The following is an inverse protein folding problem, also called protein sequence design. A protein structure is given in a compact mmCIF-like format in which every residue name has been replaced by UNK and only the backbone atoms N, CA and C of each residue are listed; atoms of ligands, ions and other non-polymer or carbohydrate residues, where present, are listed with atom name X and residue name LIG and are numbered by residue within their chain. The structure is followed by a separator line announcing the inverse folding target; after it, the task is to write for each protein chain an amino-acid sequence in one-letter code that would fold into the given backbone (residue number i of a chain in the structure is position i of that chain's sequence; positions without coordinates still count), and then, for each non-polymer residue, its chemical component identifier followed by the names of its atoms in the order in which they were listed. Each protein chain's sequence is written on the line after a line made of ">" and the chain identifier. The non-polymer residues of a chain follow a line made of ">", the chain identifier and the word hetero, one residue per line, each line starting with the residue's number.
data_IF_772217419840
#
_entry.id   IF_772217419840
#
_cell.length_a   1.000
_cell.length_b   1.000
_cell.length_c   1.000
_cell.angle_alpha   90.00
_cell.angle_beta   90.00
_cell.angle_gamma   90.00
#
_symmetry.space_group_name_H-M   'P 1'
#
loop_
_entity.id
_entity.type
_entity.pdbx_description
1 polymer ?
#
# COMPACT_ATOMS: atom_id res chain seq x y z
N UNK A 1 -5.78 21.89 -27.70
CA UNK A 1 -4.58 21.04 -27.42
C UNK A 1 -3.15 21.27 -28.00
N UNK A 2 -2.18 21.34 -27.08
CA UNK A 2 -1.02 20.85 -27.44
C UNK A 2 -0.45 20.28 -27.47
N UNK A 3 0.34 20.11 -28.50
CA UNK A 3 1.44 18.83 -29.15
C UNK A 3 2.11 17.73 -27.52
N UNK A 4 2.62 18.75 -26.92
CA UNK A 4 2.73 18.50 -25.88
C UNK A 4 1.99 17.67 -24.87
N UNK A 5 1.03 18.16 -24.75
CA UNK A 5 -0.02 17.69 -24.00
C UNK A 5 -0.43 16.31 -24.37
N UNK A 6 -0.46 15.87 -25.66
CA UNK A 6 -1.08 15.41 -25.87
C UNK A 6 -0.53 14.08 -26.21
N UNK A 7 1.22 14.12 -26.52
CA UNK A 7 2.14 13.21 -25.85
C UNK A 7 2.54 12.69 -24.63
N UNK A 8 2.09 13.58 -23.73
CA UNK A 8 2.22 13.74 -22.42
C UNK A 8 1.12 12.32 -22.17
N UNK A 9 -0.02 12.59 -22.43
CA UNK A 9 -1.31 12.10 -21.95
C UNK A 9 -1.36 10.97 -22.82
N UNK A 10 -0.31 10.42 -23.71
CA UNK A 10 0.02 9.12 -24.42
C UNK A 10 0.97 8.21 -23.28
N UNK A 11 1.91 8.83 -23.37
CA UNK A 11 2.82 8.33 -22.40
C UNK A 11 2.35 7.94 -21.24
N UNK A 12 1.53 8.62 -20.27
CA UNK A 12 0.81 8.16 -18.89
C UNK A 12 0.06 7.02 -19.11
N UNK A 13 -1.16 7.24 -20.08
CA UNK A 13 -1.77 6.05 -20.59
C UNK A 13 -1.13 4.60 -20.87
N UNK A 14 0.15 4.80 -21.51
CA UNK A 14 0.95 3.67 -21.95
C UNK A 14 1.42 2.95 -21.25
N UNK A 15 2.25 4.12 -19.80
CA UNK A 15 2.63 3.71 -18.79
C UNK A 15 1.93 3.12 -17.71
N UNK A 16 0.39 3.46 -17.04
CA UNK A 16 -0.78 3.01 -17.09
C UNK A 16 -1.22 1.51 -17.45
N UNK A 17 -1.34 1.53 -18.87
CA UNK A 17 -1.61 0.23 -19.35
C UNK A 17 -0.43 -0.69 -19.24
N UNK A 18 0.91 -0.92 -19.71
CA UNK A 18 1.94 -1.38 -18.90
C UNK A 18 1.76 -2.27 -17.63
N UNK A 19 1.76 -1.04 -16.66
CA UNK A 19 2.04 -1.45 -15.02
C UNK A 19 0.52 -2.29 -15.03
N UNK A 20 -0.35 -2.13 -15.48
CA UNK A 20 -1.81 -2.88 -15.64
C UNK A 20 -1.75 -3.80 -15.96
N UNK A 21 -0.48 -4.23 -17.05
CA UNK A 21 -0.72 -5.88 -17.74
C UNK A 21 0.31 -6.83 -16.91
N UNK A 22 1.29 -5.96 -16.60
CA UNK A 22 2.52 -7.02 -15.88
C UNK A 22 2.00 -7.23 -14.63
N UNK A 23 0.79 -6.33 -13.44
CA UNK A 23 0.77 -6.68 -12.29
C UNK A 23 -0.37 -7.96 -12.47
N UNK A 24 -1.21 -7.80 -13.74
CA UNK A 24 -2.07 -8.82 -14.18
C UNK A 24 -1.45 -9.77 -14.72
N UNK A 25 -0.39 -10.15 -15.49
CA UNK A 25 0.46 -10.92 -15.59
C UNK A 25 0.81 -12.24 -14.10
N UNK A 26 1.88 -10.79 -13.63
CA UNK A 26 2.67 -11.45 -12.39
C UNK A 26 1.54 -12.66 -11.34
N UNK A 27 0.23 -11.48 -11.12
CA UNK A 27 -0.47 -12.19 -9.82
C UNK A 27 -1.42 -13.54 -10.59
N UNK A 28 -1.78 -13.50 -12.00
CA UNK A 28 -2.11 -14.42 -12.48
C UNK A 28 -1.59 -15.55 -12.85
N UNK A 29 -0.26 -15.56 -13.10
CA UNK A 29 0.86 -16.45 -12.91
C UNK A 29 1.46 -17.30 -11.50
N UNK A 30 1.43 -16.47 -10.56
CA UNK A 30 1.05 -16.67 -9.03
C UNK A 30 0.19 -17.82 -8.86
N UNK A 31 -1.33 -17.00 -8.90
CA UNK A 31 -2.49 -17.65 -8.70
C UNK A 31 -2.19 -18.91 -9.08
N UNK A 32 -2.09 -19.25 -10.64
CA UNK A 32 -1.43 -20.25 -11.58
C UNK A 32 -0.53 -21.35 -10.59
N UNK A 33 -0.05 -20.74 -10.34
CA UNK A 33 1.61 -21.30 -9.41
C UNK A 33 0.80 -22.31 -7.98
N UNK A 34 0.50 -21.23 -7.26
CA UNK A 34 -0.82 -22.14 -6.04
C UNK A 34 -1.43 -22.77 -6.49
N UNK A 35 -2.34 -22.70 -7.52
CA UNK A 35 -3.39 -23.86 -7.94
C UNK A 35 -2.39 -25.16 -8.17
N UNK A 36 -1.76 -25.17 -9.32
CA UNK A 36 -1.17 -26.22 -9.35
C UNK A 36 -0.04 -27.00 -8.78
N UNK A 37 -0.10 -26.04 -7.01
CA UNK A 37 1.01 -26.65 -6.40
C UNK A 37 2.49 -26.74 -6.81
N UNK A 38 2.39 -26.34 -7.22
CA UNK A 38 4.17 -26.04 -7.69
C UNK A 38 5.31 -25.21 -6.70
N UNK A 39 4.59 -24.20 -5.87
CA UNK A 39 4.39 -23.61 -4.88
C UNK A 39 4.47 -24.24 -3.67
N UNK A 40 4.38 -25.44 -3.79
CA UNK A 40 4.29 -26.18 -2.73
C UNK A 40 5.46 -26.31 -1.50
N UNK A 41 6.86 -27.00 -2.13
CA UNK A 41 8.22 -26.72 -1.82
C UNK A 41 7.71 -25.24 -0.90
N UNK A 42 7.63 -24.00 -1.03
CA UNK A 42 7.59 -23.09 -0.60
C UNK A 42 6.63 -22.89 0.80
N UNK A 43 5.71 -22.92 0.31
CA UNK A 43 4.49 -22.90 1.32
C UNK A 43 5.05 -24.09 2.48
N UNK A 44 5.43 -25.25 2.14
CA UNK A 44 5.69 -26.53 3.33
C UNK A 44 6.95 -25.78 3.97
N UNK A 45 7.61 -25.40 3.19
CA UNK A 45 8.80 -24.42 4.36
C UNK A 45 8.29 -23.49 5.61
N UNK A 46 7.22 -22.52 5.06
CA UNK A 46 6.83 -21.76 5.65
C UNK A 46 6.10 -21.88 6.83
N UNK A 47 4.74 -22.91 6.39
CA UNK A 47 4.02 -23.79 7.29
C UNK A 47 5.35 -24.57 8.52
N UNK A 48 6.50 -25.12 7.74
CA UNK A 48 7.28 -25.78 8.99
C UNK A 48 8.06 -24.94 9.67
N UNK A 49 8.51 -23.88 9.34
CA UNK A 49 8.97 -22.07 10.27
C UNK A 49 7.72 -22.13 11.40
N UNK A 50 6.70 -21.58 10.84
CA UNK A 50 5.69 -21.79 11.63
C UNK A 50 5.11 -23.10 12.87
N UNK A 51 5.17 -23.77 12.12
CA UNK A 51 4.95 -25.26 13.39
C UNK A 51 6.02 -25.24 14.87
N UNK A 52 7.39 -24.51 14.14
CA UNK A 52 8.55 -24.19 14.90
C UNK A 52 7.69 -22.99 16.28
N UNK A 53 7.30 -22.24 15.52
CA UNK A 53 6.57 -21.10 16.12
C UNK A 53 5.77 -21.60 17.29
N UNK A 54 4.87 -22.35 16.56
CA UNK A 54 3.92 -22.80 17.83
C UNK A 54 3.95 -23.38 18.41
N UNK A 55 5.57 -24.62 18.27
CA UNK A 55 6.05 -25.62 19.69
C UNK A 55 6.33 -24.84 20.64
N UNK A 56 6.80 -23.15 20.40
CA UNK A 56 7.42 -22.60 21.51
C UNK A 56 6.65 -21.66 22.14
N UNK A 57 5.31 -21.75 21.52
CA UNK A 57 4.31 -20.78 22.07
C UNK A 57 3.17 -21.38 22.39
N UNK A 58 2.88 -22.75 22.54
CA UNK A 58 1.99 -23.96 22.49
C UNK A 58 1.05 -23.43 23.75
N UNK A 59 -0.10 -23.14 23.29
CA UNK A 59 -0.87 -23.24 24.79
C UNK A 59 -1.81 -24.49 24.92
N UNK A 60 -2.17 -25.59 25.83
CA UNK A 60 -2.66 -26.10 26.33
C UNK A 60 -3.61 -26.83 25.36
N UNK A 61 -4.68 -26.08 25.06
CA UNK A 61 -5.81 -25.91 24.35
C UNK A 61 -6.09 -25.92 22.73
N UNK A 62 -4.67 -25.18 22.13
CA UNK A 62 -4.74 -24.86 20.78
C UNK A 62 -3.98 -25.49 20.33
N UNK A 63 -4.36 -26.48 18.83
CA UNK A 63 -3.79 -27.44 17.85
C UNK A 63 -3.46 -26.17 17.01
N UNK A 64 -2.10 -26.67 16.20
CA UNK A 64 -1.62 -26.40 15.07
C UNK A 64 -2.08 -25.89 13.88
N UNK A 65 -3.48 -26.25 14.10
CA UNK A 65 -3.92 -25.91 12.54
C UNK A 65 -5.03 -24.56 12.93
N UNK A 66 -5.67 -24.55 14.18
CA UNK A 66 -6.30 -23.69 14.94
C UNK A 66 -5.02 -22.32 15.11
N UNK A 67 -4.11 -22.42 15.55
CA UNK A 67 -2.77 -21.36 15.33
C UNK A 67 -2.61 -21.14 14.07
N UNK A 68 -2.51 -21.85 13.05
CA UNK A 68 -2.52 -21.53 11.78
C UNK A 68 -3.62 -20.55 11.22
N UNK A 69 -4.43 -21.03 11.21
CA UNK A 69 -5.69 -20.14 10.75
C UNK A 69 -5.68 -18.74 11.52
N UNK A 70 -5.65 -18.93 12.87
CA UNK A 70 -5.22 -17.65 13.26
C UNK A 70 -4.14 -16.34 12.91
N UNK A 71 -3.58 -17.19 12.60
CA UNK A 71 -2.34 -16.28 12.41
C UNK A 71 -2.19 -16.03 10.49
N UNK A 72 -3.05 -16.54 9.59
CA UNK A 72 -3.78 -16.28 8.76
C UNK A 72 -4.56 -15.32 8.58
N UNK A 73 -5.61 -15.67 9.84
CA UNK A 73 -6.54 -14.01 9.62
C UNK A 73 -6.22 -13.02 10.18
N UNK A 74 -4.91 -13.05 10.82
CA UNK A 74 -4.12 -11.94 11.20
C UNK A 74 -3.64 -11.47 9.94
N UNK A 75 -2.43 -12.10 9.14
CA UNK A 75 -2.27 -11.92 7.56
C UNK A 75 -2.91 -10.72 6.67
N UNK A 76 -4.41 -11.64 6.82
CA UNK A 76 -5.50 -11.49 5.92
C UNK A 76 -6.31 -9.79 6.54
N UNK A 77 -6.16 -9.66 7.78
CA UNK A 77 -6.66 -8.23 8.18
C UNK A 77 -5.33 -7.17 8.19
N UNK A 78 -4.30 -7.51 8.02
CA UNK A 78 -2.88 -6.79 7.39
C UNK A 78 -3.87 -5.95 5.99
N UNK A 79 -4.01 -7.37 5.33
CA UNK A 79 -3.97 -7.19 4.00
C UNK A 79 -5.53 -6.05 3.50
N UNK A 80 -6.37 -5.91 4.30
CA UNK A 80 -8.02 -5.46 4.20
C UNK A 80 -6.78 -4.10 4.88
N UNK A 81 -6.47 -3.89 5.87
CA UNK A 81 -5.74 -2.63 6.49
C UNK A 81 -4.98 -1.84 5.07
N UNK A 82 -3.85 -2.39 4.68
CA UNK A 82 -3.39 -1.84 3.14
C UNK A 82 -4.32 -1.32 1.98
N UNK A 83 -5.49 -2.49 2.13
CA UNK A 83 -6.21 -2.09 0.92
C UNK A 83 -7.07 -0.82 1.40
N UNK A 84 -7.38 -0.61 2.59
CA UNK A 84 -7.95 0.60 3.12
C UNK A 84 -7.32 1.54 3.06
N UNK A 85 -6.15 1.68 3.17
CA UNK A 85 -5.27 2.86 2.89
C UNK A 85 -4.98 2.95 1.48
N UNK A 86 -4.58 2.24 0.56
CA UNK A 86 -5.17 2.81 -0.93
C UNK A 86 -6.54 3.10 -0.79
N UNK A 87 -7.70 3.05 -0.41
CA UNK A 87 -8.72 3.60 -0.70
C UNK A 87 -8.55 5.16 -0.23
N UNK A 88 -8.24 4.96 0.71
CA UNK A 88 -8.25 6.68 1.52
C UNK A 88 -7.36 7.11 0.84
N UNK A 89 -6.27 6.76 0.11
CA UNK A 89 -5.56 7.79 -0.98
C UNK A 89 -6.58 8.34 -2.04
N UNK A 90 -7.00 7.07 -3.15
CA UNK A 90 -7.86 7.22 -3.81
C UNK A 90 -8.75 8.61 -3.44
N UNK A 91 -9.76 7.95 -2.50
CA UNK A 91 -10.99 9.17 -2.03
C UNK A 91 -10.07 10.74 -2.01
N UNK A 92 -8.27 10.47 -1.46
CA UNK A 92 -7.66 11.99 -1.29
C UNK A 92 -7.40 12.45 -2.54
N UNK A 93 -6.67 11.47 -3.72
CA UNK A 93 -7.10 12.11 -5.17
C UNK A 93 -8.53 12.41 -5.93
N UNK A 94 -9.22 11.99 -5.71
CA UNK A 94 -10.46 12.26 -6.11
C UNK A 94 -10.80 13.37 -5.77
N UNK A 95 -10.72 13.95 -4.31
CA UNK A 95 -10.99 15.05 -3.55
C UNK A 95 -10.07 16.20 -3.87
N UNK A 96 -8.71 16.34 -4.08
CA UNK A 96 -8.30 17.25 -4.90
C UNK A 96 -8.68 17.13 -6.67
N UNK A 97 -8.76 16.80 -7.57
CA UNK A 97 -9.53 16.59 -8.23
C UNK A 97 -10.89 17.71 -8.53
N UNK A 98 -11.68 16.93 -7.48
CA UNK A 98 -12.67 17.70 -7.44
C UNK A 98 -13.24 19.28 -7.06
N UNK A 99 -11.82 19.29 -5.89
CA UNK A 99 -11.72 20.73 -5.21
C UNK A 99 -10.72 21.56 -6.38
N UNK A 100 -9.25 21.08 -7.47
CA UNK A 100 -8.91 21.73 -7.92
C UNK A 100 -10.33 22.31 -8.99
N UNK A 101 -10.91 21.49 -9.50
CA UNK A 101 -12.10 21.65 -10.41
C UNK A 101 -12.88 22.67 -9.31
N UNK A 102 -13.01 23.16 -8.63
CA UNK A 102 -13.84 23.85 -8.20
C UNK A 102 -13.30 25.41 -7.86
N UNK A 103 -11.68 25.26 -7.26
CA UNK A 103 -11.03 26.82 -7.51
C UNK A 103 -10.85 27.27 -9.00
N UNK A 104 -10.66 26.16 -9.95
CA UNK A 104 -11.35 27.06 -11.44
C UNK A 104 -12.23 27.32 -11.97
N UNK A 105 -13.56 27.00 -11.14
CA UNK A 105 -14.54 27.57 -11.42
C UNK A 105 -14.88 28.91 -10.53
N UNK A 106 -13.78 29.42 -9.44
CA UNK A 106 -14.15 30.79 -8.27
C UNK A 106 -12.80 31.66 -9.15
N UNK A 107 -12.31 31.98 -10.19
CA UNK A 107 -11.12 32.15 -9.93
C UNK A 107 -9.83 32.49 -9.96
N UNK A 108 -9.55 30.59 -9.30
CA UNK A 108 -8.17 30.46 -8.49
C UNK A 108 -8.17 31.04 -6.93
N UNK A 109 -9.19 31.23 -6.47
CA UNK A 109 -9.17 31.38 -5.23
C UNK A 109 -9.87 30.49 -4.00
N UNK A 110 -9.45 30.82 -2.95
CA UNK A 110 -10.28 29.96 -2.02
C UNK A 110 -9.93 30.91 -0.63
N UNK A 111 -11.12 30.43 0.20
CA UNK A 111 -11.44 31.38 1.72
C UNK A 111 -10.59 30.35 2.70
N UNK A 112 -9.84 30.80 3.52
CA UNK A 112 -9.87 29.81 4.89
C UNK A 112 -9.49 31.04 5.92
N UNK A 113 -10.51 31.22 7.01
CA UNK A 113 -10.77 32.18 8.12
C UNK A 113 -11.06 33.34 7.31
N UNK A 114 -10.33 34.47 7.50
CA UNK A 114 -10.86 36.01 6.86
C UNK A 114 -9.44 36.04 5.75
N UNK A 115 -8.94 35.26 5.38
CA UNK A 115 -7.91 35.35 4.55
C UNK A 115 -8.27 34.57 3.12
N UNK A 116 -8.60 35.02 2.17
CA UNK A 116 -8.34 34.89 0.56
C UNK A 116 -7.10 34.43 0.50
N UNK A 117 -6.76 33.42 -0.37
CA UNK A 117 -5.86 32.69 -1.17
C UNK A 117 -5.86 32.58 -2.30
N UNK A 118 -5.01 32.92 -3.04
CA UNK A 118 -4.90 33.04 -4.97
C UNK A 118 -3.58 32.77 -5.46
N UNK A 119 -3.28 32.12 -6.24
CA UNK A 119 -2.44 31.84 -7.07
C UNK A 119 -2.19 33.43 -8.44
N UNK A 120 -1.02 33.83 -8.09
CA UNK A 120 -0.30 34.71 -8.91
C UNK A 120 0.43 34.19 -10.54
N UNK A 121 -0.61 34.40 -11.01
CA UNK A 121 -0.61 33.44 -12.42
C UNK A 121 0.86 34.31 -13.54
N UNK A 122 1.03 35.48 -13.06
CA UNK A 122 1.42 36.52 -14.35
C UNK A 122 2.61 37.11 -13.35
N UNK A 123 3.51 37.50 -14.33
CA UNK A 123 5.20 38.19 -13.97
C UNK A 123 4.72 39.91 -13.27
N UNK A 124 3.91 40.34 -13.43
CA UNK A 124 3.55 41.90 -13.12
C UNK A 124 4.23 42.34 -11.71
N UNK A 125 4.50 41.30 -10.55
CA UNK A 125 4.53 41.66 -9.62
C UNK A 125 5.94 40.81 -9.59
N UNK A 126 6.95 40.21 -10.20
CA UNK A 126 8.07 39.17 -10.07
C UNK A 126 9.67 40.15 -10.29
N UNK A 127 9.22 41.45 -10.29
CA UNK A 127 10.53 41.69 -10.62
C UNK A 127 10.56 43.95 -10.36
N UNK A 128 11.40 44.04 -10.41
CA UNK A 128 11.34 45.93 -10.34
C UNK A 128 11.49 46.39 -11.74
N UNK A 129 11.02 47.36 -12.39
CA UNK A 129 10.75 48.37 -13.09
C UNK A 129 12.11 49.63 -12.67
N UNK A 130 13.04 49.78 -13.31
CA UNK A 130 13.83 50.82 -13.29
C UNK A 130 13.15 52.55 -13.20
N UNK A 131 11.58 52.46 -13.84
CA UNK A 131 10.76 53.38 -14.05
C UNK A 131 10.09 53.96 -12.87
N UNK A 132 9.94 52.69 -12.03
CA UNK A 132 9.21 53.28 -10.55
C UNK A 132 9.91 53.51 -9.17
N UNK A 133 10.02 54.53 -9.57
CA UNK A 133 10.90 55.42 -8.53
C UNK A 133 10.50 55.16 -7.02
N UNK A 134 9.49 54.80 -7.17
CA UNK A 134 8.10 54.74 -5.49
C UNK A 134 8.84 52.95 -5.09
N UNK A 135 9.63 52.43 -5.93
CA UNK A 135 9.53 50.73 -5.64
C UNK A 135 11.03 50.71 -4.72
N UNK A 136 11.74 51.97 -4.44
CA UNK A 136 12.83 52.04 -3.16
C UNK A 136 12.90 51.44 -2.29
N UNK A 137 13.23 50.85 -1.49
CA UNK A 137 13.31 50.42 0.05
C UNK A 137 11.88 49.06 -0.34
N UNK A 138 11.33 48.67 -1.38
CA UNK A 138 10.33 48.14 -1.31
C UNK A 138 10.58 46.15 -1.96
N UNK A 139 11.33 45.28 -1.33
CA UNK A 139 11.80 43.92 -2.11
C UNK A 139 10.66 42.89 -1.28
N UNK A 140 9.39 43.28 -1.79
CA UNK A 140 8.33 42.44 -1.11
C UNK A 140 7.56 41.45 -2.58
N UNK A 141 8.41 41.90 -3.75
CA UNK A 141 8.20 41.30 -5.51
C UNK A 141 7.42 39.80 -5.29
N UNK A 142 6.39 39.22 -5.92
CA UNK A 142 5.84 38.16 -5.87
C UNK A 142 6.17 37.18 -7.19
N UNK A 143 6.58 35.88 -6.83
CA UNK A 143 6.84 35.42 -8.05
C UNK A 143 5.73 34.68 -9.08
N UNK A 144 6.32 34.70 -10.47
CA UNK A 144 4.90 34.01 -11.14
C UNK A 144 4.72 32.58 -9.89
N UNK A 145 3.40 31.77 -9.85
CA UNK A 145 2.57 31.00 -9.86
C UNK A 145 3.41 30.88 -8.17
N UNK A 146 3.43 32.27 -7.24
CA UNK A 146 3.26 32.17 -5.84
C UNK A 146 1.59 32.01 -5.76
N UNK A 147 1.64 31.23 -4.28
CA UNK A 147 0.78 31.29 -3.84
C UNK A 147 0.72 32.08 -2.79
N UNK A 148 -0.68 33.24 -2.35
CA UNK A 148 -0.31 34.55 -1.48
C UNK A 148 -1.60 34.67 -0.82
N UNK A 149 -1.72 35.44 0.26
CA UNK A 149 -2.49 35.18 1.41
C UNK A 149 -3.12 36.95 0.97
N UNK A 150 -4.22 37.45 0.84
CA UNK A 150 -5.27 38.04 0.79
C UNK A 150 -5.96 38.72 1.98
N UNK A 151 -5.42 39.34 2.86
CA UNK A 151 -6.85 39.90 4.18
C UNK A 151 -7.85 41.03 3.89
N UNK A 152 -8.86 40.62 3.85
CA UNK A 152 -10.10 41.77 4.20
C UNK A 152 -9.77 43.19 4.89
N UNK A 153 -10.05 44.43 4.03
CA UNK A 153 -9.74 45.27 4.54
C UNK A 153 -10.79 46.25 4.47
N UNK A 154 -10.93 47.30 5.19
CA UNK A 154 -11.59 48.91 5.26
C UNK A 154 -11.24 49.70 3.98
N UNK A 155 -12.29 50.67 3.54
CA UNK A 155 -11.20 52.05 3.08
C UNK A 155 -10.35 52.61 3.42
N UNK A 156 -10.37 52.74 4.93
CA UNK A 156 -9.48 53.48 5.58
C UNK A 156 -8.00 53.19 5.73
N UNK A 157 -8.02 51.70 5.43
CA UNK A 157 -6.43 50.42 5.38
C UNK A 157 -5.83 50.57 4.28
N UNK A 158 -6.62 51.80 3.28
CA UNK A 158 -6.03 51.74 2.00
C UNK A 158 -4.52 52.85 2.36
N UNK A 159 -3.51 52.16 1.74
CA UNK A 159 -1.73 52.79 2.00
C UNK A 159 -1.44 53.00 0.16
N UNK A 160 -0.77 54.02 0.28
CA UNK A 160 0.00 53.97 -0.94
C UNK A 160 1.34 53.02 -0.86
N UNK A 161 1.17 52.76 -1.93
CA UNK A 161 2.28 51.40 -2.00
C UNK A 161 2.20 50.20 -1.38
N UNK A 162 1.13 49.83 -0.30
CA UNK A 162 0.82 48.79 -0.39
C UNK A 162 0.51 47.87 -1.75
N UNK A 163 0.27 46.64 -1.75
CA UNK A 163 0.20 44.92 -3.07
C UNK A 163 -1.13 44.80 -2.15
N UNK A 164 -2.14 44.66 -2.82
CA UNK A 164 -3.65 43.93 -3.11
C UNK A 164 -4.32 43.72 -4.34
N UNK A 165 -5.02 42.63 -4.06
CA UNK A 165 -6.34 41.73 -5.09
C UNK A 165 -6.61 42.80 -5.48
N UNK A 166 -7.67 42.81 -6.79
CA UNK A 166 -9.01 43.37 -7.04
C UNK A 166 -9.65 42.73 -8.34
N UNK A 167 -10.24 43.56 -8.77
CA UNK A 167 -11.33 42.42 -9.59
C UNK A 167 -10.90 43.47 -11.03
N UNK A 168 -10.28 43.18 -12.34
CA UNK A 168 -10.44 43.40 -13.29
C UNK A 168 -11.08 42.66 -14.49
N UNK A 169 -12.18 42.97 -15.14
CA UNK A 169 -12.96 42.07 -15.60
C UNK A 169 -13.39 40.82 -15.25
N UNK A 170 -13.39 39.40 -15.51
CA UNK A 170 -13.30 38.18 -14.88
C UNK A 170 -12.34 37.39 -14.38
N UNK A 171 -11.31 38.38 -14.07
CA UNK A 171 -9.96 37.88 -13.57
C UNK A 171 -9.90 38.84 -12.26
N UNK A 172 -8.90 38.17 -11.11
CA UNK A 172 -8.25 38.83 -10.28
C UNK A 172 -6.80 39.49 -10.30
N UNK A 173 -6.62 40.60 -10.29
CA UNK A 173 -5.18 41.23 -10.84
C UNK A 173 -4.37 41.96 -9.17
N UNK A 174 -3.26 41.38 -8.99
CA UNK A 174 -2.74 41.53 -7.82
C UNK A 174 -1.37 42.66 -8.41
N UNK A 175 -1.50 44.15 -7.67
CA UNK A 175 -0.55 45.00 -8.00
C UNK A 175 -0.56 45.90 -6.74
N UNK A 176 0.70 46.77 -6.59
CA UNK A 176 0.74 48.06 -6.35
C UNK A 176 -0.16 49.24 -6.42
N UNK A 177 -0.95 49.98 -4.97
CA UNK A 177 -1.87 50.78 -5.33
C UNK A 177 -0.05 52.21 -5.04
N UNK A 178 -0.84 52.84 -6.19
CA UNK A 178 0.18 53.91 -6.47
C UNK A 178 -0.62 55.16 -6.58
N UNK A 179 -1.57 55.16 -6.28
CA UNK A 179 -2.71 56.76 -6.45
C UNK A 179 -3.89 56.67 -5.65
N UNK A 180 -4.16 57.30 -5.02
CA UNK A 180 -5.35 58.20 -4.43
C UNK A 180 -6.20 58.92 -4.66
N UNK A 181 -6.79 59.15 -5.43
CA UNK A 181 -7.86 60.17 -5.80
C UNK A 181 -9.58 60.54 -5.63
N UNK A 182 -9.45 61.49 -4.79
CA UNK A 182 -10.89 62.03 -4.71
C UNK A 182 -11.35 63.21 -5.41
N UNK A 183 -12.47 62.93 -6.21
CA UNK A 183 -13.08 63.73 -6.74
C UNK A 183 -14.74 63.46 -6.33
N UNK A 184 -15.02 64.85 -5.88
CA UNK A 184 -16.43 65.29 -6.07
C UNK A 184 -17.25 64.11 -4.38
N UNK A 185 -16.25 63.81 -3.66
CA UNK A 185 -16.55 62.65 -2.96
C UNK A 185 -16.51 60.72 -2.71
N UNK A 186 -16.43 60.67 -3.95
CA UNK A 186 -15.45 59.51 -4.58
C UNK A 186 -14.46 59.53 -4.71
N UNK A 187 -14.18 58.98 -4.30
CA UNK A 187 -12.35 57.73 -3.66
C UNK A 187 -12.10 56.81 -4.66
N UNK A 188 -11.12 56.97 -5.65
CA UNK A 188 -10.94 56.22 -6.41
C UNK A 188 -9.13 55.78 -6.50
N UNK A 189 -8.76 54.50 -7.13
CA UNK A 189 -7.59 53.44 -6.39
C UNK A 189 -6.98 53.44 -7.92
N UNK A 190 -5.98 53.71 -8.04
CA UNK A 190 -4.97 53.34 -9.22
C UNK A 190 -3.50 52.55 -8.49
N UNK A 191 -3.93 51.44 -9.22
CA UNK A 191 -2.62 49.97 -9.61
C UNK A 191 -1.78 50.35 -10.31
N UNK A 192 -0.57 49.29 -10.35
CA UNK A 192 0.55 49.35 -11.23
C UNK A 192 1.21 47.77 -10.74
N UNK A 193 1.31 46.66 -11.69
CA UNK A 193 2.65 45.77 -10.92
C UNK A 193 3.83 46.39 -10.89
N UNK A 194 4.69 46.27 -9.96
CA UNK A 194 6.21 46.55 -9.90
C UNK A 194 6.82 46.28 -11.34
N UNK A 195 6.80 45.23 -11.85
CA UNK A 195 7.38 44.77 -13.53
C UNK A 195 6.88 46.07 -14.33
N UNK A 196 5.96 46.59 -14.67
CA UNK A 196 5.21 47.22 -15.43
C UNK A 196 6.05 48.47 -15.51
N UNK A 197 6.03 49.41 -16.79
CA UNK A 197 6.50 50.07 -16.71
C UNK A 197 4.95 51.73 -16.65
N UNK A 198 4.43 51.45 -16.49
CA UNK A 198 2.97 52.05 -16.58
C UNK A 198 1.69 51.33 -16.19
N UNK A 199 0.62 52.06 -15.49
CA UNK A 199 -0.88 51.28 -15.47
C UNK A 199 -1.39 51.21 -16.60
N UNK A 200 -2.57 49.78 -16.67
CA UNK A 200 -3.27 49.88 -17.77
C UNK A 200 -4.54 50.52 -17.23
N UNK A 201 -5.25 50.71 -18.61
CA UNK A 201 -6.66 52.14 -18.30
C UNK A 201 -7.56 50.66 -17.12
N UNK A 202 -7.36 49.46 -16.81
CA UNK A 202 -8.20 49.15 -16.06
C UNK A 202 -8.13 49.25 -15.04
N UNK A 203 -6.60 49.38 -14.72
CA UNK A 203 -6.19 49.67 -13.04
C UNK A 203 -6.01 50.85 -12.96
N UNK A 204 -7.04 52.03 -13.41
CA UNK A 204 -7.18 53.36 -13.55
C UNK A 204 -8.64 53.52 -12.33
N UNK A 205 -8.77 54.53 -11.49
CA UNK A 205 -9.73 54.96 -11.07
C UNK A 205 -10.84 53.78 -10.56
N UNK A 206 -10.27 52.75 -10.37
CA UNK A 206 -11.30 51.64 -9.64
C UNK A 206 -11.62 52.15 -8.03
N UNK A 207 -13.09 51.74 -7.96
CA UNK A 207 -13.96 52.29 -6.57
C UNK A 207 -13.35 51.28 -5.52
N UNK A 208 -13.56 51.72 -4.91
CA UNK A 208 -13.04 50.28 -3.44
C UNK A 208 -13.87 49.15 -3.55
N UNK A 209 -15.12 49.43 -4.04
CA UNK A 209 -16.33 47.75 -4.47
C UNK A 209 -15.06 46.73 -5.21
N UNK A 210 -14.42 47.49 -5.90
CA UNK A 210 -13.44 46.07 -6.81
C UNK A 210 -12.55 45.96 -6.22
N UNK A 211 -11.73 45.91 -4.86
CA UNK A 211 -10.51 45.74 -4.44
C UNK A 211 -11.39 44.51 -3.18
N UNK A 212 -10.40 43.40 -3.70
CA UNK A 212 -10.70 42.47 -2.69
C UNK A 212 -10.30 42.35 -1.48
N UNK A 213 -8.68 42.89 -1.49
CA UNK A 213 -8.50 43.09 0.32
C UNK A 213 -6.99 43.18 0.28
N UNK A 214 -5.85 43.49 1.12
CA UNK A 214 -4.67 43.58 1.04
C UNK A 214 -3.32 42.23 1.03
N UNK A 215 -2.70 42.30 0.50
CA UNK A 215 -1.52 41.42 0.76
C UNK A 215 -1.17 41.38 1.99
N UNK A 216 -1.00 40.34 2.62
CA UNK A 216 -0.41 40.16 4.47
C UNK A 216 0.77 39.68 4.32
N UNK A 217 1.65 39.83 3.23
CA UNK A 217 2.75 39.36 3.64
C UNK A 217 2.99 37.86 3.56
N UNK A 218 1.94 36.69 3.61
CA UNK A 218 2.43 35.72 3.33
C UNK A 218 2.25 34.94 1.82
N UNK A 219 3.34 34.20 1.70
CA UNK A 219 3.51 34.25 -0.06
C UNK A 219 4.57 32.68 0.03
N UNK A 220 3.83 32.04 -0.90
CA UNK A 220 4.95 30.65 -0.99
C UNK A 220 5.20 29.85 -2.51
N UNK A 221 5.81 29.97 -3.49
CA UNK A 221 6.11 29.76 -5.09
C UNK A 221 5.90 28.03 -4.92
N UNK A 222 6.79 27.71 -4.38
CA UNK A 222 6.48 25.80 -3.90
C UNK A 222 4.87 25.57 -3.74
N UNK A 223 3.91 26.06 -2.89
CA UNK A 223 2.40 25.65 -3.32
C UNK A 223 2.08 26.38 -3.82
N UNK A 224 2.36 27.70 -4.44
CA UNK A 224 1.54 27.94 -6.19
C UNK A 224 1.94 26.94 -7.47
N UNK A 225 3.25 26.69 -7.17
CA UNK A 225 3.86 25.71 -8.44
C UNK A 225 2.51 24.67 -8.06
N UNK A 226 2.58 23.90 -6.92
CA UNK A 226 1.77 22.83 -6.51
C UNK A 226 0.23 22.91 -7.13
N UNK A 227 -0.56 23.66 -7.07
CA UNK A 227 -1.21 24.32 -7.29
C UNK A 227 -1.96 24.25 -8.56
N UNK A 228 -0.87 24.95 -9.88
CA UNK A 228 -1.53 25.05 -10.78
C UNK A 228 -1.26 23.42 -11.36
N UNK A 229 -0.17 23.24 -10.61
CA UNK A 229 0.19 21.59 -11.56
C UNK A 229 -0.96 20.63 -11.30
N UNK A 230 -1.64 20.90 -9.70
CA UNK A 230 -3.27 19.79 -9.97
C UNK A 230 -4.37 20.45 -10.65
N UNK A 231 -4.30 21.56 -10.65
CA UNK A 231 -5.38 21.94 -11.52
C UNK A 231 -4.68 21.97 -13.18
N UNK A 232 -3.64 22.04 -13.51
CA UNK A 232 -3.69 21.70 -14.96
C UNK A 232 -3.57 20.35 -15.90
N UNK A 233 -4.09 19.82 -16.46
CA UNK A 233 -4.35 18.63 -17.27
C UNK A 233 -3.51 17.93 -16.95
N UNK A 234 -2.52 17.74 -17.39
CA UNK A 234 -1.32 16.90 -17.36
C UNK A 234 -1.12 16.71 -15.65
N UNK A 235 -1.55 17.34 -14.41
CA UNK A 235 -1.46 16.96 -13.27
C UNK A 235 -2.80 16.45 -13.24
N UNK A 236 -4.39 16.69 -13.36
CA UNK A 236 -5.21 16.12 -13.00
C UNK A 236 -5.10 14.61 -14.00
N UNK A 237 -4.66 14.14 -15.29
CA UNK A 237 -4.30 13.08 -15.39
C UNK A 237 -3.70 12.16 -14.65
N UNK A 238 -2.20 12.69 -14.34
CA UNK A 238 -1.00 11.81 -13.69
C UNK A 238 -1.63 11.21 -12.47
N UNK A 239 -2.65 11.85 -11.56
CA UNK A 239 -3.12 11.94 -10.38
C UNK A 239 -4.25 10.65 -10.56
N UNK A 240 -4.73 10.72 -11.69
CA UNK A 240 -5.93 9.37 -12.23
C UNK A 240 -5.16 7.97 -12.25
N UNK A 241 -3.91 8.30 -13.19
CA UNK A 241 -3.35 7.32 -13.59
C UNK A 241 -2.99 6.45 -12.58
N UNK A 242 -2.20 7.54 -11.60
CA UNK A 242 -1.67 7.11 -10.34
C UNK A 242 -2.72 6.07 -9.59
N UNK A 243 -3.81 6.41 -9.40
CA UNK A 243 -5.08 6.04 -8.56
C UNK A 243 -5.42 4.75 -9.12
N UNK A 244 -5.78 4.49 -10.87
CA UNK A 244 -5.81 3.53 -11.49
C UNK A 244 -4.94 2.53 -10.88
N UNK A 245 -3.36 2.99 -11.15
CA UNK A 245 -2.61 1.85 -11.20
C UNK A 245 -2.43 1.05 -9.59
N UNK A 246 -2.73 1.97 -8.90
CA UNK A 246 -2.79 1.35 -7.19
C UNK A 246 -4.23 0.55 -7.48
N UNK A 247 -5.10 0.70 -7.11
CA UNK A 247 -6.08 0.10 -7.97
C UNK A 247 -6.27 -1.28 -8.10
N UNK A 248 -5.29 -1.22 -9.57
CA UNK A 248 -5.32 -2.40 -10.15
C UNK A 248 -4.56 -3.46 -9.15
N UNK A 249 -3.34 -2.74 -8.58
CA UNK A 249 -2.41 -3.25 -8.17
C UNK A 249 -3.07 -3.98 -7.24
N UNK A 250 -3.94 -3.75 -6.24
CA UNK A 250 -4.54 -4.08 -5.26
C UNK A 250 -5.39 -5.32 -5.18
N UNK A 251 -6.33 -4.73 -6.60
CA UNK A 251 -7.65 -5.69 -7.02
C UNK A 251 -6.56 -7.30 -7.59
N UNK A 252 -5.59 -6.86 -8.59
CA UNK A 252 -4.86 -8.41 -8.94
C UNK A 252 -4.40 -8.82 -7.55
N UNK A 253 -3.00 -8.20 -6.58
CA UNK A 253 -2.94 -8.82 -5.44
C UNK A 253 -3.99 -9.64 -4.60
N UNK A 254 -5.48 -9.14 -4.95
CA UNK A 254 -6.30 -10.07 -4.12
C UNK A 254 -5.95 -11.15 -4.28
N UNK A 255 -6.51 -10.97 -5.42
CA UNK A 255 -6.78 -12.44 -6.20
C UNK A 255 -5.76 -13.34 -5.89
N UNK A 256 -4.73 -13.35 -5.92
CA UNK A 256 -2.90 -14.07 -5.74
C UNK A 256 -3.26 -14.30 -4.21
N UNK A 257 -3.40 -13.12 -3.31
CA UNK A 257 -3.41 -13.92 -1.85
C UNK A 257 -4.79 -14.59 -1.27
N UNK A 258 -5.38 -14.76 -2.29
CA UNK A 258 -6.42 -15.53 -1.62
C UNK A 258 -6.22 -16.88 -2.46
N UNK A 259 -5.52 -17.05 -2.94
CA UNK A 259 -5.16 -18.57 -4.03
C UNK A 259 -3.86 -18.72 -3.04
N UNK A 260 -3.20 -18.60 -2.63
CA UNK A 260 -2.04 -18.89 -1.89
C UNK A 260 -2.50 -19.16 -0.80
N UNK A 261 -3.57 -18.39 -0.04
CA UNK A 261 -4.32 -18.85 1.60
C UNK A 261 -5.17 -19.85 1.55
N UNK A 262 -5.83 -20.43 0.50
CA UNK A 262 -6.24 -21.71 0.41
C UNK A 262 -5.53 -22.97 0.24
N UNK A 263 -3.98 -22.39 -0.32
CA UNK A 263 -3.55 -23.68 -0.51
C UNK A 263 -2.49 -23.56 0.77
N UNK A 264 -2.08 -22.87 1.50
CA UNK A 264 -1.40 -22.88 2.76
C UNK A 264 -2.34 -23.28 3.92
N UNK A 265 -3.34 -22.69 3.77
CA UNK A 265 -4.41 -23.46 4.36
C UNK A 265 -4.86 -25.24 4.24
N UNK A 266 -5.27 -25.52 3.27
CA UNK A 266 -5.36 -27.22 2.86
C UNK A 266 -3.67 -27.49 3.36
N UNK A 267 -2.37 -27.21 3.00
CA UNK A 267 -1.22 -27.98 3.06
C UNK A 267 -1.00 -28.03 4.93
N UNK A 268 -1.32 -26.94 5.50
CA UNK A 268 -1.19 -26.87 6.93
C UNK A 268 -1.93 -28.02 7.75
N UNK A 269 -3.17 -28.19 7.36
CA UNK A 269 -4.35 -29.10 7.62
C UNK A 269 -3.31 -30.59 7.55
N UNK A 270 -2.54 -30.85 6.60
CA UNK A 270 -1.83 -32.12 5.93
C UNK A 270 -0.86 -32.45 6.75
N UNK A 271 -0.50 -31.54 6.90
CA UNK A 271 1.16 -31.44 7.46
C UNK A 271 0.91 -32.01 9.52
N UNK A 272 -0.28 -31.39 9.36
CA UNK A 272 -0.43 -31.22 10.89
C UNK A 272 -0.54 -32.44 11.64
N UNK A 273 -1.53 -33.49 10.45
CA UNK A 273 -1.93 -34.89 10.30
C UNK A 273 -0.58 -35.49 10.66
N UNK A 274 0.18 -35.09 9.79
CA UNK A 274 1.43 -36.15 10.07
C UNK A 274 2.41 -35.98 11.25
N UNK A 275 2.78 -34.61 11.30
CA UNK A 275 3.08 -33.93 12.64
C UNK A 275 2.45 -34.81 13.86
N UNK A 276 1.37 -35.33 14.32
CA UNK A 276 0.18 -35.92 15.37
C UNK A 276 0.53 -37.04 15.31
N UNK A 277 0.73 -38.21 13.98
CA UNK A 277 1.28 -39.09 14.21
C UNK A 277 2.53 -39.25 14.33
N UNK A 278 3.50 -38.39 14.16
CA UNK A 278 5.02 -38.81 14.46
C UNK A 278 5.19 -38.08 16.18
N UNK A 279 4.35 -37.72 16.83
CA UNK A 279 4.37 -37.27 18.05
C UNK A 279 4.07 -38.81 18.89
N UNK A 280 2.64 -39.09 18.47
CA UNK A 280 2.13 -40.23 18.68
C UNK A 280 3.14 -41.93 19.04
N UNK A 281 3.51 -42.00 17.67
CA UNK A 281 4.62 -43.06 17.64
C UNK A 281 6.01 -42.88 18.40
N UNK A 282 6.57 -41.67 18.85
CA UNK A 282 7.66 -41.07 19.99
C UNK A 282 6.94 -41.49 20.93
N UNK A 283 5.71 -41.07 21.24
CA UNK A 283 5.47 -40.89 22.83
C UNK A 283 4.93 -42.59 22.81
N UNK A 284 4.23 -43.50 22.07
CA UNK A 284 4.13 -44.69 22.38
C UNK A 284 5.76 -45.54 22.51
N UNK A 285 6.90 -45.09 21.78
CA UNK A 285 8.21 -45.61 21.91
C UNK A 285 9.07 -45.69 22.91
N UNK A 286 8.60 -44.67 23.86
CA UNK A 286 8.79 -44.50 25.09
C UNK A 286 8.29 -45.00 26.06
N UNK A 287 7.00 -45.13 25.38
CA UNK A 287 6.04 -46.31 26.97
C UNK A 287 6.53 -47.40 26.71
N UNK A 288 6.66 -48.45 25.71
CA UNK A 288 7.28 -49.34 25.46
C UNK A 288 9.03 -49.85 25.92
N UNK A 289 9.81 -48.49 26.07
CA UNK A 289 10.94 -48.67 26.28
C UNK A 289 11.23 -48.50 27.90
N UNK A 290 9.81 -48.16 28.53
CA UNK A 290 9.89 -48.01 30.07
C UNK A 290 9.23 -49.32 30.48
N UNK A 291 8.75 -50.23 29.63
CA UNK A 291 7.69 -51.03 30.31
C UNK A 291 8.43 -52.27 30.07
N UNK A 292 9.62 -52.41 28.93
CA UNK A 292 10.27 -53.40 28.56
C UNK A 292 11.96 -53.13 28.88
N UNK A 293 12.49 -53.81 30.47
CA UNK A 293 14.22 -53.19 30.45
C UNK A 293 15.07 -54.77 30.50
N UNK A 294 14.98 -56.05 30.00
CA UNK A 294 15.26 -57.20 29.76
C UNK A 294 15.02 -58.41 28.42
N UNK A 295 14.85 -58.10 27.46
CA UNK A 295 14.63 -59.10 26.60
C UNK A 295 14.32 -58.81 25.05
N UNK A 296 13.20 -57.58 25.39
CA UNK A 296 12.28 -57.51 23.95
C UNK A 296 12.84 -56.70 22.51
N UNK A 297 13.98 -56.13 23.54
CA UNK A 297 14.42 -54.72 22.65
C UNK A 297 15.45 -55.39 21.79
N UNK A 298 16.07 -56.76 21.91
CA UNK A 298 17.05 -57.36 20.71
C UNK A 298 16.04 -57.42 19.52
N UNK A 299 14.85 -57.97 20.04
CA UNK A 299 13.95 -58.65 18.67
C UNK A 299 13.61 -57.42 17.84
N UNK A 300 13.17 -56.39 18.38
CA UNK A 300 12.14 -54.68 17.93
C UNK A 300 13.58 -54.44 16.93
N UNK A 301 15.03 -54.38 17.21
CA UNK A 301 15.93 -54.00 16.84
C UNK A 301 16.24 -54.66 15.33
N UNK A 302 16.46 -55.80 15.33
CA UNK A 302 16.37 -56.86 14.66
C UNK A 302 15.48 -56.88 13.35
N UNK A 303 14.22 -56.84 14.14
CA UNK A 303 12.73 -56.70 13.04
C UNK A 303 12.89 -55.31 11.96
N UNK A 304 13.26 -54.23 12.73
CA UNK A 304 13.55 -52.93 11.37
C UNK A 304 14.38 -52.29 11.05
N UNK A 305 16.00 -53.43 11.67
CA UNK A 305 16.70 -53.41 10.43
C UNK A 305 17.00 -54.60 9.06
N UNK A 306 15.94 -55.74 9.56
CA UNK A 306 15.41 -56.40 8.41
C UNK A 306 14.90 -55.65 7.35
N UNK A 307 13.42 -54.91 7.25
CA UNK A 307 12.53 -53.91 6.64
C UNK A 307 13.31 -53.09 5.91
N UNK A 308 14.34 -52.39 6.86
CA UNK A 308 15.72 -51.37 6.28
C UNK A 308 16.14 -51.90 5.26
N UNK A 309 16.82 -53.08 5.02
CA UNK A 309 17.41 -54.44 4.27
C UNK A 309 17.04 -54.60 3.46
N UNK A 310 15.55 -54.67 3.50
CA UNK A 310 14.58 -55.82 2.04
C UNK A 310 14.10 -54.23 1.23
N UNK A 311 13.97 -53.30 1.61
CA UNK A 311 13.27 -52.35 1.05
C UNK A 311 11.79 -51.58 1.12
N UNK A 312 11.25 -51.97 2.21
CA UNK A 312 10.18 -51.01 2.95
C UNK A 312 10.21 -50.34 4.40
N UNK A 313 10.97 -49.41 4.12
CA UNK A 313 11.38 -48.17 4.64
C UNK A 313 10.05 -47.16 5.46
N UNK A 314 9.27 -47.71 4.52
CA UNK A 314 8.03 -46.94 5.14
C UNK A 314 7.35 -47.68 5.88
N UNK A 315 7.48 -49.34 5.94
CA UNK A 315 6.38 -50.00 6.88
C UNK A 315 6.57 -49.94 7.81
N UNK A 316 8.47 -49.87 8.26
CA UNK A 316 8.86 -49.70 9.58
C UNK A 316 8.46 -48.51 10.84
N UNK A 317 7.43 -47.70 9.87
CA UNK A 317 7.11 -46.78 10.95
C UNK A 317 5.13 -47.37 11.72
N UNK A 318 4.65 -48.44 10.86
CA UNK A 318 3.54 -49.19 11.43
C UNK A 318 3.18 -50.54 12.56
N UNK A 319 4.19 -51.19 12.66
CA UNK A 319 4.72 -52.56 13.06
C UNK A 319 4.03 -52.42 14.03
N UNK A 320 3.26 -53.42 14.97
CA UNK A 320 2.90 -53.57 16.04
C UNK A 320 3.40 -55.38 16.19
N UNK A 321 4.59 -55.30 17.13
CA UNK A 321 5.11 -56.63 17.38
C UNK A 321 4.09 -57.40 18.57
N UNK A 322 3.38 -58.45 18.38
CA UNK A 322 2.87 -59.31 19.69
C UNK A 322 3.61 -60.53 20.12
N UNK A 323 4.07 -60.37 20.98
CA UNK A 323 4.98 -62.03 21.15
C UNK A 323 3.83 -62.39 22.47
N UNK A 324 3.56 -63.64 21.59
CA UNK A 324 2.56 -64.71 22.33
C UNK A 324 4.01 -65.71 23.09
N UNK A 325 3.78 -65.79 24.25
CA UNK A 325 4.18 -66.57 25.50
C UNK A 325 4.93 -67.88 24.90
N UNK A 326 4.75 -68.48 23.99
CA UNK A 326 4.83 -70.27 23.88
C UNK A 326 6.18 -69.81 22.95
N UNK A 327 7.14 -70.14 23.86
CA UNK A 327 7.99 -70.65 23.56
C UNK A 327 8.89 -71.26 22.26
N UNK A 328 9.29 -70.33 21.06
CA UNK A 328 9.90 -69.95 20.00
C UNK A 328 8.86 -69.77 18.64
N UNK A 329 8.22 -69.19 18.83
CA UNK A 329 7.20 -68.20 17.71
C UNK A 329 7.17 -66.76 17.74
N UNK A 330 6.94 -66.08 17.22
CA UNK A 330 7.23 -64.14 17.20
C UNK A 330 6.36 -63.94 15.65
N UNK A 331 5.19 -63.92 16.44
CA UNK A 331 3.84 -63.37 15.30
C UNK A 331 3.91 -61.86 15.23
N UNK A 332 4.22 -61.45 13.79
CA UNK A 332 4.37 -60.13 13.33
C UNK A 332 3.02 -59.47 12.83
N UNK A 333 2.47 -59.15 13.55
CA UNK A 333 1.45 -58.42 12.50
C UNK A 333 1.16 -57.07 11.84
N UNK A 334 1.22 -57.38 10.69
CA UNK A 334 1.54 -55.99 9.96
C UNK A 334 0.18 -55.36 10.19
N UNK A 335 -0.08 -54.42 10.60
CA UNK A 335 -1.47 -53.42 10.10
C UNK A 335 -1.65 -52.82 8.55
N UNK A 336 -2.13 -53.61 7.90
CA UNK A 336 -2.10 -52.98 6.44
C UNK A 336 -2.41 -54.11 4.94
N UNK A 337 -1.95 -55.36 5.89
CA UNK A 337 -2.46 -56.47 4.64
C UNK A 337 -3.44 -57.01 5.18
N UNK A 338 -4.39 -57.68 4.16
CA UNK A 338 -5.19 -58.04 4.27
C UNK A 338 -5.09 -59.87 4.27
N UNK A 339 -3.64 -60.45 4.30
CA UNK A 339 -3.15 -61.63 5.20
C UNK A 339 -2.20 -61.67 6.09
N UNK A 340 -2.46 -61.95 7.19
CA UNK A 340 -1.41 -61.95 8.10
C UNK A 340 -0.10 -62.61 7.94
N UNK A 341 0.99 -61.90 7.55
CA UNK A 341 2.26 -62.24 7.16
C UNK A 341 2.65 -63.54 8.64
N UNK A 342 3.10 -64.76 8.58
CA UNK A 342 3.22 -64.80 9.68
C UNK A 342 5.26 -65.25 9.57
N UNK A 343 6.08 -64.87 10.17
CA UNK A 343 7.91 -64.84 9.99
C UNK A 343 7.77 -66.51 11.34
N UNK A 344 8.30 -67.45 11.04
CA UNK A 344 8.73 -68.32 12.18
C UNK A 344 10.23 -68.40 12.45
N UNK A 345 10.74 -68.09 13.88
CA UNK A 345 12.06 -67.86 14.27
C UNK A 345 12.02 -69.60 14.80
N UNK A 346 13.17 -70.10 13.99
CA UNK A 346 13.98 -70.84 14.38
C UNK A 346 15.46 -70.64 14.50
N UNK A 347 16.03 -70.86 15.70
CA UNK A 347 17.32 -70.48 16.27
C UNK A 347 18.31 -70.79 15.24
N UNK A 348 18.69 -69.51 15.21
CA UNK A 348 20.05 -69.45 13.92
C UNK A 348 19.56 -68.71 12.16
N UNK A 349 18.19 -69.11 12.19
CA UNK A 349 18.07 -68.84 11.00
C UNK A 349 16.73 -68.14 10.41
N UNK A 350 16.09 -66.96 10.13
CA UNK A 350 14.79 -66.95 9.74
C UNK A 350 14.25 -66.79 8.55
N UNK A 351 13.07 -67.50 8.27
CA UNK A 351 12.24 -67.45 6.58
C UNK A 351 11.27 -66.97 6.77
N UNK A 352 11.16 -66.09 5.31
CA UNK A 352 9.93 -64.99 5.31
C UNK A 352 9.03 -66.53 4.35
N UNK A 353 7.80 -66.71 4.73
CA UNK A 353 6.67 -66.79 3.86
C UNK A 353 5.66 -66.72 3.96
#
# INVERSE_FOLDING_TARGET
>A
MDVGMVVAICVLALFTFVYLTVFFLVFSLEKKSYLSGNEDGEVREEIHKDYKKYLRKKKENEDFVSYSLKKNRSKKQRGIVYSGIVWIFCIFCAGVIAFSAHLKSNNDQFYFGDTTFLVVQTGSMSSKNDRNDYLVGYDNQIQTNSLIGIETITEEDMKLYDIYAFKMDDSVIVHRLIGIETDNGVTTYTFRGDANTGSLSGEMNLPFSDIIGRYNGFKSQILGNAFVYLQSGIGVISLACAAIILLGYDAFRGGSLNSYEARYNYLSYNAYKIYLDYENYTYLKKQVRCHNKNNELSIYSKVITLLEKNGYPEMSHGVVVSISDNKNKVEVLLNEVETPTVVEYKSDEIYVC
#
